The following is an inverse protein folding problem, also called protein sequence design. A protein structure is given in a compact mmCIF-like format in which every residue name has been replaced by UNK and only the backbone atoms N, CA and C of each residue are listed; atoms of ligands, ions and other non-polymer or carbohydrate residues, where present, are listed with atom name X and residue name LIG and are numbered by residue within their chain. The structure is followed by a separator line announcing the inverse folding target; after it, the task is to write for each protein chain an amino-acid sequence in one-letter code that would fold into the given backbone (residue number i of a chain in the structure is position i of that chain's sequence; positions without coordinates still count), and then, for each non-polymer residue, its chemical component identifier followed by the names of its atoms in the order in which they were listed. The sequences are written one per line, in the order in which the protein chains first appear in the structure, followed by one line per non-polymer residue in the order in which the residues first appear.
data_IF_051317454631
#
_entry.id   IF_051317454631
#
_cell.length_a   1.000
_cell.length_b   1.000
_cell.length_c   1.000
_cell.angle_alpha   90.00
_cell.angle_beta   90.00
_cell.angle_gamma   90.00
#
_symmetry.space_group_name_H-M   'P 1'
#
loop_
_entity.id
_entity.type
_entity.pdbx_description
1 polymer ?
#
# COMPACT_ATOMS: atom_id res chain seq x y z
N UNK A 1 3.33 9.53 -26.31
CA UNK A 1 4.06 8.60 -25.54
C UNK A 1 5.12 9.20 -24.31
N UNK A 2 4.68 9.74 -22.96
CA UNK A 2 5.56 10.12 -22.49
C UNK A 2 4.44 9.99 -21.07
N UNK A 3 4.83 9.46 -20.49
CA UNK A 3 4.34 9.30 -18.65
C UNK A 3 5.98 9.52 -17.78
N UNK A 4 6.44 10.61 -17.66
CA UNK A 4 7.16 11.10 -16.75
C UNK A 4 6.61 10.65 -15.49
N UNK A 5 6.74 10.01 -14.73
CA UNK A 5 8.27 10.50 -13.49
C UNK A 5 8.60 8.89 -12.81
N UNK A 6 9.59 8.74 -12.93
CA UNK A 6 10.10 7.55 -12.25
C UNK A 6 11.17 8.71 -11.47
N UNK A 7 11.03 8.85 -10.25
CA UNK A 7 11.57 9.51 -8.63
C UNK A 7 12.92 9.04 -9.07
N UNK A 8 13.67 9.79 -9.70
CA UNK A 8 15.44 8.51 -9.97
C UNK A 8 16.61 8.44 -8.48
N UNK A 9 15.95 9.09 -7.21
CA UNK A 9 17.13 8.67 -5.95
C UNK A 9 16.37 7.39 -5.01
N UNK A 10 15.27 7.01 -4.92
CA UNK A 10 14.98 5.96 -3.87
C UNK A 10 14.75 6.08 -2.61
N UNK A 11 15.21 7.92 -2.45
CA UNK A 11 15.02 8.29 -1.22
C UNK A 11 13.43 8.15 -0.58
N UNK A 12 12.99 7.88 0.07
CA UNK A 12 11.61 8.19 1.13
C UNK A 12 10.85 9.52 0.95
N UNK A 13 10.08 9.95 0.50
CA UNK A 13 9.48 11.22 0.42
C UNK A 13 8.79 11.80 1.52
N UNK A 14 9.29 10.88 2.52
CA UNK A 14 8.74 11.18 3.96
C UNK A 14 10.04 11.41 4.76
N UNK A 15 10.34 12.36 5.80
CA UNK A 15 10.85 12.51 7.00
C UNK A 15 10.32 12.11 8.11
N UNK A 16 11.17 11.91 9.54
CA UNK A 16 10.83 11.43 10.57
C UNK A 16 10.23 12.54 10.95
N UNK A 17 9.66 13.57 10.81
CA UNK A 17 8.93 14.82 10.91
C UNK A 17 7.20 14.51 10.43
N UNK A 18 6.84 13.99 9.75
CA UNK A 18 5.78 13.89 8.15
C UNK A 18 5.42 12.54 8.22
N UNK A 19 6.60 11.09 8.59
CA UNK A 19 5.76 9.93 8.74
C UNK A 19 4.54 9.53 9.61
N UNK A 20 4.28 9.95 10.76
CA UNK A 20 2.90 9.97 11.52
C UNK A 20 1.81 10.80 10.95
N UNK A 21 1.19 11.85 10.19
CA UNK A 21 0.50 12.35 9.72
C UNK A 21 0.74 11.57 8.18
N UNK A 22 1.24 11.03 8.08
CA UNK A 22 1.57 9.94 6.27
C UNK A 22 0.28 8.53 7.00
N UNK A 23 1.16 8.03 7.76
CA UNK A 23 0.95 7.04 8.32
C UNK A 23 -0.32 6.83 8.87
N UNK A 24 -1.47 7.95 9.50
CA UNK A 24 -2.59 8.25 9.92
C UNK A 24 -3.11 8.19 8.11
N UNK A 25 -2.88 8.94 7.54
CA UNK A 25 -3.74 8.66 6.49
C UNK A 25 -3.61 7.61 5.47
N UNK A 26 -2.66 7.00 5.86
CA UNK A 26 -2.21 5.43 5.21
C UNK A 26 -3.77 4.73 5.56
N UNK A 27 -3.70 4.57 7.46
CA UNK A 27 -4.43 3.97 7.93
C UNK A 27 -5.64 3.95 8.05
N UNK A 28 -6.11 5.46 7.34
CA UNK A 28 -7.49 5.97 7.69
C UNK A 28 -8.36 5.68 6.01
N UNK A 29 -7.31 5.91 5.17
CA UNK A 29 -7.38 5.03 3.92
C UNK A 29 -7.39 3.78 3.37
N UNK A 30 -6.91 2.98 3.52
CA UNK A 30 -7.20 1.69 3.66
C UNK A 30 -7.97 1.10 4.76
N UNK A 31 -8.29 1.28 5.86
CA UNK A 31 -9.13 0.93 6.71
C UNK A 31 -10.87 1.66 6.30
N UNK A 32 -10.85 2.48 5.56
CA UNK A 32 -12.41 3.29 5.05
C UNK A 32 -12.62 1.85 3.90
N UNK A 33 -13.41 1.54 4.10
CA UNK A 33 -14.01 0.13 3.20
C UNK A 33 -14.33 0.64 1.74
N UNK A 34 -13.32 0.41 1.02
CA UNK A 34 -13.32 1.14 -0.51
C UNK A 34 -11.62 1.67 -0.64
N UNK A 35 -11.19 1.74 -0.09
CA UNK A 35 -9.46 2.01 -0.40
C UNK A 35 -8.94 1.53 -1.77
N UNK A 36 -9.67 0.27 -1.99
CA UNK A 36 -9.77 -0.25 -3.24
C UNK A 36 -10.34 0.49 -4.62
N UNK A 37 -11.40 1.35 -4.06
CA UNK A 37 -12.25 2.08 -4.94
C UNK A 37 -11.26 3.48 -5.87
N UNK A 38 -10.24 3.61 -5.33
CA UNK A 38 -9.62 4.66 -5.79
C UNK A 38 -8.50 4.85 -6.11
N UNK A 39 -7.62 3.77 -5.73
CA UNK A 39 -6.46 3.42 -6.73
C UNK A 39 -6.14 1.90 -6.48
N UNK A 40 -5.08 1.12 -7.17
CA UNK A 40 -5.10 -0.53 -7.11
C UNK A 40 -4.21 -0.62 -5.74
N UNK A 41 -4.19 -1.71 -5.03
CA UNK A 41 -3.34 -2.48 -4.35
C UNK A 41 -1.94 -2.19 -4.77
N UNK A 42 -1.78 -2.23 -6.05
CA UNK A 42 -0.11 -2.07 -5.98
C UNK A 42 0.33 -0.52 -5.56
N UNK A 43 -0.63 0.34 -5.85
CA UNK A 43 -0.04 1.43 -5.59
C UNK A 43 0.10 2.28 -4.15
N UNK A 44 -1.21 1.66 -3.64
CA UNK A 44 -1.01 1.05 -1.75
C UNK A 44 0.44 0.66 -1.14
N UNK A 45 1.00 -0.41 -1.52
CA UNK A 45 1.99 -1.45 -1.45
C UNK A 45 2.90 -0.46 -1.57
N UNK A 46 3.22 0.31 -2.77
CA UNK A 46 4.42 0.97 -3.13
C UNK A 46 4.42 2.09 -2.14
N UNK A 47 3.35 2.98 -1.42
CA UNK A 47 3.46 3.84 -0.91
C UNK A 47 3.92 3.74 0.70
N UNK A 48 3.50 2.04 0.82
CA UNK A 48 3.89 1.69 2.41
C UNK A 48 5.07 1.06 2.50
N UNK A 49 5.56 0.46 1.42
CA UNK A 49 7.30 0.62 1.15
C UNK A 49 8.41 1.73 1.39
N UNK A 50 7.78 2.77 0.51
CA UNK A 50 8.31 4.34 0.55
C UNK A 50 8.34 4.63 2.02
N UNK A 51 7.52 4.82 2.72
CA UNK A 51 6.92 5.04 3.96
C UNK A 51 8.28 4.07 4.74
N UNK A 52 8.24 2.75 4.76
CA UNK A 52 9.15 2.11 5.60
C UNK A 52 10.66 2.97 5.05
N UNK A 53 11.24 2.79 4.02
CA UNK A 53 12.19 2.86 3.91
C UNK A 53 13.27 4.73 4.49
N UNK A 54 11.99 5.09 5.40
CA UNK A 54 12.53 6.19 6.05
C UNK A 54 13.19 6.00 7.20
N UNK A 55 14.10 6.85 7.12
CA UNK A 55 15.45 6.57 8.18
C UNK A 55 15.05 7.35 9.19
N UNK A 56 15.65 6.58 10.71
CA UNK A 56 15.13 7.09 12.10
C UNK A 56 13.69 6.84 12.57
N UNK A 57 12.53 5.75 12.20
CA UNK A 57 11.87 5.37 12.73
C UNK A 57 11.67 4.80 13.88
N UNK A 58 10.81 5.41 14.86
CA UNK A 58 10.67 4.36 16.09
C UNK A 58 10.19 3.30 15.52
N UNK A 59 10.53 2.18 17.02
CA UNK A 59 9.84 1.21 16.69
C UNK A 59 8.24 1.11 16.40
N UNK A 60 7.94 1.80 17.12
CA UNK A 60 6.44 2.09 17.11
C UNK A 60 5.83 2.31 15.76
N UNK A 61 6.51 3.64 14.87
CA UNK A 61 6.18 3.27 13.27
C UNK A 61 6.08 2.26 12.70
N UNK A 62 7.29 1.66 12.70
CA UNK A 62 7.88 0.69 12.02
C UNK A 62 6.51 -0.46 11.50
N UNK A 63 6.14 -0.72 13.57
CA UNK A 63 5.11 -1.66 13.45
C UNK A 63 3.75 -1.71 12.82
N UNK A 64 3.85 -0.30 13.05
CA UNK A 64 2.42 0.41 12.24
C UNK A 64 2.17 0.42 11.05
N UNK A 65 3.27 0.54 9.96
CA UNK A 65 3.61 0.58 8.27
C UNK A 65 3.77 -1.02 8.09
N UNK A 66 4.50 -2.13 8.97
CA UNK A 66 4.69 -3.25 8.73
C UNK A 66 2.96 -4.11 8.73
N UNK A 67 2.37 -3.77 9.75
CA UNK A 67 0.78 -4.00 9.72
C UNK A 67 0.16 -3.82 8.43
N UNK A 68 0.30 -2.33 8.16
CA UNK A 68 -0.77 -2.38 6.95
C UNK A 68 -0.16 -2.87 5.83
N UNK A 69 1.05 -3.11 5.51
CA UNK A 69 2.04 -3.82 4.65
C UNK A 69 1.15 -5.55 4.50
N UNK A 70 1.14 -6.12 5.62
CA UNK A 70 0.62 -7.43 5.76
C UNK A 70 -1.02 -7.31 5.48
N UNK A 71 -1.95 -6.15 5.71
CA UNK A 71 -3.21 -6.55 5.69
C UNK A 71 -3.26 -6.09 4.18
N UNK A 72 -2.73 -5.76 3.20
CA UNK A 72 -2.46 -5.26 1.77
C UNK A 72 -2.29 -6.55 1.29
N UNK A 73 -1.19 -7.72 1.88
CA UNK A 73 -0.73 -8.64 1.16
C UNK A 73 -1.65 -9.76 1.64
N UNK A 74 -2.37 -9.46 2.58
CA UNK A 74 -3.56 -10.33 3.02
C UNK A 74 -4.83 -10.38 2.62
N UNK A 75 -5.03 -9.34 1.18
CA UNK A 75 -6.41 -9.28 0.33
C UNK A 75 -5.21 -10.06 -0.72
N UNK A 76 -6.44 -11.13 -0.61
CA UNK A 76 -5.95 -12.15 -1.83
C UNK A 76 -5.97 -11.11 -3.34
N UNK A 77 -5.30 -12.24 -4.55
CA UNK A 77 -5.92 -11.14 -6.02
C UNK A 77 -7.01 -11.70 -5.70
N UNK A 78 -7.72 -10.72 -6.78
CA UNK A 78 -9.62 -10.68 -7.24
C UNK A 78 -9.04 -10.93 -8.18
N UNK A 79 -8.80 -12.96 -8.46
CA UNK A 79 -9.30 -13.58 -9.82
C UNK A 79 -9.86 -15.06 -9.07
N UNK A 80 -10.92 -14.95 -8.59
CA UNK A 80 -11.64 -15.83 -8.46
C UNK A 80 -12.74 -15.78 -9.64
N UNK A 81 -12.32 -15.83 -10.93
CA UNK A 81 -12.98 -16.43 -11.79
C UNK A 81 -13.86 -17.75 -11.56
N UNK A 82 -14.78 -17.60 -10.72
CA UNK A 82 -15.49 -18.97 -10.57
C UNK A 82 -15.59 -19.04 -11.78
N UNK A 83 -15.63 -20.46 -12.67
CA UNK A 83 -15.98 -20.66 -14.03
C UNK A 83 -16.73 -21.10 -13.80
N UNK A 84 -18.33 -20.69 -14.33
CA UNK A 84 -19.32 -21.28 -14.41
C UNK A 84 -19.69 -22.39 -15.74
N UNK A 85 -18.25 -23.10 -16.03
CA UNK A 85 -18.54 -23.95 -17.37
C UNK A 85 -18.43 -25.23 -16.58
N UNK A 86 -18.49 -25.94 -15.19
CA UNK A 86 -18.30 -27.07 -15.23
C UNK A 86 -19.73 -27.54 -14.71
N UNK A 87 -20.76 -26.98 -15.11
CA UNK A 87 -22.56 -27.70 -14.71
C UNK A 87 -22.47 -28.55 -16.45
N UNK A 88 -21.84 -28.94 -17.45
CA UNK A 88 -22.67 -29.02 -18.61
C UNK A 88 -21.23 -29.68 -19.05
N UNK A 89 -20.86 -30.92 -18.75
CA UNK A 89 -20.19 -31.86 -19.90
C UNK A 89 -21.15 -33.30 -19.19
#
# INVERSE_FOLDING_TARGET
MTFTDRNPTGVSPYTFRNIDPATDHLEQVLGAEGAESLFTRTYWRRRVLQALATQGLSPNQQQRLQRLLESIDAFPPEISVSSPEQAMS
#
